data_IF_430698627198
#
_entry.id   IF_430698627198
#
_cell.length_a   1.000
_cell.length_b   1.000
_cell.length_c   1.000
_cell.angle_alpha   90.00
_cell.angle_beta   90.00
_cell.angle_gamma   90.00
#
_symmetry.space_group_name_H-M   'P 1'
#
loop_
_entity.id
_entity.type
_entity.pdbx_description
1 polymer ?
#
# COMPACT_ATOMS: atom_id res chain seq x y z
N UNK A 1 34.48 88.60 54.38
CA UNK A 1 34.11 89.13 53.99
C UNK A 1 32.84 89.29 53.11
N UNK A 2 31.74 89.62 54.10
CA UNK A 2 30.24 89.90 53.17
C UNK A 2 29.92 88.66 52.22
N UNK A 3 28.88 88.02 52.72
CA UNK A 3 27.33 88.88 52.54
C UNK A 3 26.63 88.23 51.32
N UNK A 4 25.75 87.84 50.85
CA UNK A 4 24.34 87.41 51.16
C UNK A 4 23.31 86.66 50.39
N UNK A 5 22.28 85.89 51.01
CA UNK A 5 20.90 85.50 50.64
C UNK A 5 20.45 85.60 49.41
N UNK A 6 19.90 84.44 49.15
CA UNK A 6 18.18 84.61 48.87
C UNK A 6 17.89 83.21 48.92
N UNK A 7 16.44 83.07 48.85
CA UNK A 7 15.60 82.00 49.01
C UNK A 7 15.15 80.98 48.02
N UNK A 8 14.46 80.34 48.06
CA UNK A 8 14.23 79.52 46.48
C UNK A 8 13.22 78.28 46.95
N UNK A 9 12.16 78.47 47.99
CA UNK A 9 10.84 77.35 47.91
C UNK A 9 11.27 76.06 47.44
N UNK A 10 11.06 75.09 48.20
CA UNK A 10 11.06 73.50 47.17
C UNK A 10 9.23 73.22 46.34
N UNK A 11 9.36 72.54 45.01
CA UNK A 11 8.03 72.28 44.49
C UNK A 11 8.31 70.66 44.04
N UNK A 12 7.12 69.92 44.19
CA UNK A 12 6.49 68.98 43.23
C UNK A 12 7.82 67.46 43.42
N UNK A 13 7.59 66.23 44.01
CA UNK A 13 7.73 64.83 43.59
C UNK A 13 6.71 64.69 42.45
N UNK A 14 7.45 64.28 41.38
CA UNK A 14 6.77 63.41 40.61
C UNK A 14 6.41 62.00 40.56
N UNK A 15 5.22 61.55 40.24
CA UNK A 15 5.76 59.84 40.74
C UNK A 15 6.41 58.91 39.30
N UNK A 16 6.85 58.60 39.94
CA UNK A 16 8.08 57.08 39.63
C UNK A 16 6.72 56.13 38.33
N UNK A 17 7.42 56.26 37.16
CA UNK A 17 6.70 55.54 36.18
C UNK A 17 7.12 54.23 36.10
N UNK A 18 6.47 53.34 35.99
CA UNK A 18 6.94 51.62 35.99
C UNK A 18 7.68 51.21 34.88
N UNK A 19 8.47 50.22 35.04
CA UNK A 19 9.34 50.36 33.60
C UNK A 19 8.61 49.25 32.28
N UNK A 20 8.24 49.86 31.23
CA UNK A 20 7.40 49.51 30.48
C UNK A 20 8.63 48.07 29.82
N UNK A 21 7.54 46.76 29.91
CA UNK A 21 8.81 45.73 29.39
C UNK A 21 8.34 45.65 27.97
N UNK A 22 9.79 45.75 27.09
CA UNK A 22 9.48 45.59 25.45
C UNK A 22 8.54 44.67 24.79
N UNK A 23 7.83 45.06 24.45
CA UNK A 23 6.74 44.29 23.46
C UNK A 23 7.58 43.59 22.51
N UNK A 24 8.40 43.99 22.23
CA UNK A 24 9.43 42.75 21.09
C UNK A 24 9.38 41.32 21.87
N UNK A 25 9.77 41.49 23.01
CA UNK A 25 9.77 40.24 23.93
C UNK A 25 9.40 39.44 23.69
N UNK A 26 7.88 39.64 23.87
CA UNK A 26 6.17 38.74 24.12
C UNK A 26 5.90 38.46 22.80
N UNK A 27 6.36 39.38 21.61
CA UNK A 27 5.86 39.16 20.23
C UNK A 27 6.62 37.92 19.80
N UNK A 28 7.98 38.10 19.89
CA UNK A 28 8.95 36.79 19.55
C UNK A 28 8.60 35.70 20.76
N UNK A 29 8.67 35.68 21.85
CA UNK A 29 8.00 34.40 22.79
C UNK A 29 6.75 33.68 21.93
N UNK A 30 5.71 34.74 22.03
CA UNK A 30 3.94 34.31 20.79
C UNK A 30 4.79 33.71 19.69
N UNK A 31 5.50 34.14 18.92
CA UNK A 31 5.88 33.31 17.80
C UNK A 31 6.43 32.45 18.01
N UNK A 32 7.32 31.75 19.03
CA UNK A 32 7.76 30.67 19.34
C UNK A 32 6.83 29.49 19.79
N UNK A 33 5.76 30.22 20.44
CA UNK A 33 5.09 29.27 20.89
C UNK A 33 3.93 29.09 19.79
N UNK A 34 3.96 29.37 18.75
CA UNK A 34 3.29 29.11 17.38
C UNK A 34 4.08 28.19 16.76
N UNK A 35 5.12 28.23 16.81
CA UNK A 35 6.14 26.75 15.90
C UNK A 35 6.27 25.65 17.44
N UNK A 36 4.78 25.51 16.58
CA UNK A 36 4.50 24.05 17.85
C UNK A 36 5.17 22.84 17.10
N UNK A 37 5.54 22.34 17.75
CA UNK A 37 6.24 21.12 17.81
C UNK A 37 5.98 20.38 16.06
N UNK A 38 6.70 20.55 15.17
CA UNK A 38 6.34 19.66 14.26
C UNK A 38 6.55 18.73 14.72
N UNK A 39 6.56 17.04 14.82
CA UNK A 39 7.00 15.67 14.27
C UNK A 39 7.96 15.64 13.36
N UNK A 40 8.96 15.25 13.81
CA UNK A 40 10.01 14.18 12.88
C UNK A 40 9.73 13.56 11.76
N UNK A 41 10.23 12.74 11.26
CA UNK A 41 9.89 12.38 9.95
C UNK A 41 9.78 10.76 10.57
N UNK A 42 10.47 10.59 11.32
CA UNK A 42 10.73 9.39 12.30
C UNK A 42 9.77 9.29 13.19
N UNK A 43 8.98 9.94 14.17
CA UNK A 43 7.94 10.20 14.81
C UNK A 43 6.53 9.98 13.91
N UNK A 44 6.45 10.44 12.70
CA UNK A 44 5.20 10.74 11.42
C UNK A 44 5.02 8.91 10.65
N UNK A 45 6.51 8.78 10.83
CA UNK A 45 6.98 6.63 10.08
C UNK A 45 6.28 5.92 11.30
N UNK A 46 6.62 6.42 13.05
CA UNK A 46 6.02 5.53 13.54
C UNK A 46 4.51 5.41 14.09
N UNK A 47 4.03 6.90 13.97
CA UNK A 47 2.73 6.98 14.02
C UNK A 47 1.89 6.73 12.92
N UNK A 48 2.79 6.46 11.69
CA UNK A 48 1.73 5.87 10.68
C UNK A 48 1.76 4.04 10.81
N UNK A 49 2.97 3.63 11.37
CA UNK A 49 3.07 1.88 11.72
C UNK A 49 2.07 1.50 12.65
N UNK A 50 1.70 2.43 13.62
CA UNK A 50 0.65 2.55 14.06
C UNK A 50 -0.58 2.50 14.02
N UNK A 51 -0.52 3.23 13.18
CA UNK A 51 -1.59 3.47 12.18
C UNK A 51 -2.50 2.27 11.23
N UNK A 52 -1.35 1.41 10.67
CA UNK A 52 -1.01 0.31 9.94
C UNK A 52 -1.52 -0.58 10.93
N UNK A 53 -0.80 -1.18 12.14
CA UNK A 53 -1.12 -1.88 12.98
C UNK A 53 -2.87 -1.96 13.50
N UNK A 54 -3.21 -0.70 13.86
CA UNK A 54 -4.50 -0.22 14.11
C UNK A 54 -5.39 -0.59 12.95
N UNK A 55 -5.59 -0.50 11.73
CA UNK A 55 -5.91 -0.73 10.56
C UNK A 55 -6.05 -2.76 10.48
N UNK A 56 -4.98 -2.82 10.51
CA UNK A 56 -4.87 -4.90 10.53
C UNK A 56 -5.63 -5.09 11.19
N UNK A 57 -5.84 -4.71 12.56
CA UNK A 57 -6.19 -5.03 13.67
C UNK A 57 -7.94 -5.54 13.46
N UNK A 58 -8.17 -4.11 12.86
CA UNK A 58 -9.70 -3.66 12.76
C UNK A 58 -10.31 -4.62 12.07
N UNK A 59 -9.31 -4.36 10.76
CA UNK A 59 -9.97 -4.88 8.84
C UNK A 59 -10.29 -6.10 9.09
N UNK A 60 -11.50 -6.03 9.15
CA UNK A 60 -12.80 -7.16 8.91
C UNK A 60 -12.38 -8.39 7.33
N UNK A 61 -12.02 -7.81 6.69
CA UNK A 61 -11.06 -8.03 5.65
C UNK A 61 -10.35 -9.20 5.88
N UNK A 62 -9.24 -9.30 6.68
CA UNK A 62 -8.54 -10.17 7.37
C UNK A 62 -8.98 -11.09 8.35
N UNK A 63 -10.04 -10.87 8.81
CA UNK A 63 -10.56 -12.00 9.83
C UNK A 63 -10.43 -13.46 9.59
N UNK A 64 -11.29 -13.74 8.40
CA UNK A 64 -10.88 -15.72 7.68
C UNK A 64 -9.58 -15.64 7.42
N UNK A 65 -8.87 -14.64 6.68
CA UNK A 65 -7.46 -14.93 6.75
C UNK A 65 -6.58 -15.60 7.62
N UNK A 66 -6.87 -14.61 8.36
CA UNK A 66 -6.08 -14.61 9.88
C UNK A 66 -6.29 -15.97 11.13
N UNK A 67 -7.92 -16.13 10.58
CA UNK A 67 -8.54 -17.36 11.67
C UNK A 67 -8.24 -18.78 10.73
N UNK A 68 -7.85 -18.68 9.82
CA UNK A 68 -7.75 -19.89 9.19
C UNK A 68 -6.01 -20.36 8.85
N UNK A 69 -5.11 -19.43 8.98
CA UNK A 69 -3.68 -19.47 9.09
C UNK A 69 -3.60 -19.90 11.23
N UNK A 70 -4.61 -19.25 11.82
CA UNK A 70 -3.96 -19.39 13.27
C UNK A 70 -4.14 -20.81 13.40
N UNK A 71 -5.87 -21.29 12.73
CA UNK A 71 -6.48 -22.52 12.51
C UNK A 71 -5.40 -23.65 11.98
N UNK A 72 -4.77 -23.29 11.39
CA UNK A 72 -3.47 -24.21 10.57
C UNK A 72 -2.54 -24.96 11.02
N UNK A 73 -1.94 -23.15 12.19
CA UNK A 73 -1.03 -23.18 12.94
C UNK A 73 -1.37 -24.09 14.16
N UNK A 74 -2.22 -24.04 15.10
CA UNK A 74 -2.97 -24.17 16.24
C UNK A 74 -3.73 -25.65 16.04
N UNK A 75 -3.60 -26.17 15.01
CA UNK A 75 -4.59 -27.36 15.26
C UNK A 75 -3.16 -28.52 15.81
N UNK A 76 -3.88 -29.33 16.63
CA UNK A 76 -2.98 -30.18 17.29
C UNK A 76 -2.33 -30.04 18.44
N UNK A 77 -2.43 -28.94 18.85
CA UNK A 77 -1.02 -28.02 19.77
C UNK A 77 -2.01 -27.83 21.12
N UNK A 78 -1.25 -28.55 22.30
CA UNK A 78 -1.98 -28.11 23.54
C UNK A 78 -2.66 -26.99 24.01
N UNK A 79 -2.53 -25.79 23.56
CA UNK A 79 -2.90 -24.79 23.95
C UNK A 79 -3.30 -23.72 22.88
N UNK A 80 -4.18 -24.73 22.06
CA UNK A 80 -5.26 -24.29 21.03
C UNK A 80 -6.61 -23.52 21.25
N UNK A 81 -7.10 -22.90 21.28
CA UNK A 81 -8.07 -22.54 21.65
C UNK A 81 -8.69 -23.34 21.15
N UNK A 82 -10.59 -23.16 22.39
CA UNK A 82 -11.71 -24.18 21.37
C UNK A 82 -11.98 -23.80 20.55
N UNK A 83 -12.14 -22.66 20.07
CA UNK A 83 -13.35 -21.64 18.76
C UNK A 83 -12.52 -22.35 17.95
N UNK A 84 -10.60 -22.29 17.62
CA UNK A 84 -9.69 -22.37 16.54
C UNK A 84 -10.17 -24.07 16.06
N UNK A 85 -9.97 -24.48 17.13
CA UNK A 85 -10.11 -26.26 16.97
C UNK A 85 -11.56 -26.30 16.48
N UNK A 86 -12.45 -25.87 17.09
CA UNK A 86 -14.16 -25.87 16.47
C UNK A 86 -13.94 -25.09 14.93
N UNK A 87 -13.39 -24.59 15.03
CA UNK A 87 -13.33 -23.95 13.25
C UNK A 87 -12.30 -24.74 12.48
N UNK A 88 -11.48 -25.73 12.52
CA UNK A 88 -10.80 -26.70 12.39
C UNK A 88 -11.43 -27.99 11.74
N UNK A 89 -12.41 -28.27 12.42
CA UNK A 89 -13.49 -29.24 12.20
C UNK A 89 -14.06 -28.82 11.45
N UNK A 90 -14.94 -27.48 11.29
CA UNK A 90 -16.27 -27.08 10.29
C UNK A 90 -15.67 -26.61 8.75
N UNK A 91 -13.86 -26.56 8.72
CA UNK A 91 -13.48 -26.24 7.39
C UNK A 91 -13.57 -27.88 7.26
N UNK A 92 -12.48 -28.51 8.02
CA UNK A 92 -12.86 -30.02 7.06
C UNK A 92 -14.04 -30.63 7.30
N UNK A 93 -14.86 -30.33 7.98
CA UNK A 93 -16.63 -30.55 7.08
C UNK A 93 -17.06 -30.33 5.86
N UNK A 94 -16.85 -29.09 5.73
CA UNK A 94 -17.10 -28.34 4.71
C UNK A 94 -15.91 -28.57 3.44
N UNK A 95 -15.37 -28.69 3.66
CA UNK A 95 -14.63 -30.10 2.71
C UNK A 95 -14.94 -30.96 1.63
N UNK A 96 -15.93 -31.57 2.71
CA UNK A 96 -16.60 -32.39 2.09
C UNK A 96 -17.97 -32.73 1.83
N UNK A 97 -18.33 -31.48 1.64
CA UNK A 97 -19.57 -30.91 0.69
C UNK A 97 -19.83 -31.12 -0.63
N UNK A 98 -20.82 -31.61 -1.36
CA UNK A 98 -20.66 -31.49 -2.69
C UNK A 98 -20.55 -30.22 -3.11
N UNK A 99 -20.57 -30.08 -4.71
CA UNK A 99 -20.17 -28.96 -5.45
C UNK A 99 -21.88 -28.65 -5.96
N UNK A 100 -22.20 -29.27 -6.63
CA UNK A 100 -23.66 -29.44 -6.63
C UNK A 100 -24.65 -29.94 -5.66
N UNK A 101 -25.76 -30.06 -4.83
CA UNK A 101 -27.01 -30.47 -4.00
C UNK A 101 -27.63 -31.38 -5.11
N UNK A 102 -27.45 -32.58 -4.95
CA UNK A 102 -28.79 -33.26 -5.78
C UNK A 102 -29.87 -32.91 -5.79
N UNK A 103 -30.45 -32.44 -4.29
CA UNK A 103 -31.69 -31.80 -3.90
C UNK A 103 -31.88 -31.28 -3.31
N UNK A 104 -33.47 -29.96 -3.07
CA UNK A 104 -33.21 -29.25 -1.98
C UNK A 104 -33.12 -29.66 -0.39
N UNK A 105 -33.28 -30.67 0.09
CA UNK A 105 -33.01 -30.90 1.31
C UNK A 105 -31.46 -30.90 1.10
N UNK A 106 -30.66 -31.21 0.40
CA UNK A 106 -29.04 -31.61 0.06
C UNK A 106 -28.64 -30.14 0.24
N UNK A 107 -29.46 -29.02 -0.68
CA UNK A 107 -28.88 -27.52 -0.45
C UNK A 107 -29.17 -26.90 0.89
N UNK A 108 -30.20 -27.26 0.95
CA UNK A 108 -30.45 -26.54 2.61
C UNK A 108 -29.22 -26.79 3.86
N UNK A 109 -28.61 -28.20 3.92
CA UNK A 109 -28.01 -28.53 4.67
C UNK A 109 -26.37 -28.06 4.44
N UNK A 110 -26.31 -28.13 3.69
CA UNK A 110 -24.84 -27.45 2.37
C UNK A 110 -24.94 -25.87 2.86
N UNK A 111 -26.05 -24.95 2.72
CA UNK A 111 -26.29 -23.74 3.31
C UNK A 111 -26.06 -23.82 4.57
N UNK A 112 -26.18 -24.38 5.89
CA UNK A 112 -26.68 -24.87 6.96
C UNK A 112 -24.90 -25.00 7.45
N UNK A 113 -24.44 -25.52 6.85
CA UNK A 113 -22.98 -25.63 6.94
C UNK A 113 -21.96 -24.81 6.64
N UNK A 114 -22.11 -24.24 5.79
CA UNK A 114 -21.49 -22.59 5.36
C UNK A 114 -21.88 -21.53 6.28
N UNK A 115 -23.02 -21.56 6.19
CA UNK A 115 -23.54 -20.14 7.76
C UNK A 115 -23.00 -20.54 9.26
N UNK A 116 -22.96 -22.19 9.37
CA UNK A 116 -22.05 -22.80 10.86
C UNK A 116 -20.52 -22.01 10.87
N UNK A 117 -20.09 -22.27 9.52
CA UNK A 117 -18.70 -22.06 9.18
C UNK A 117 -18.59 -20.11 9.09
N UNK A 118 -19.47 -19.60 8.91
CA UNK A 118 -19.18 -17.96 8.92
C UNK A 118 -19.45 -17.27 10.55
N UNK A 119 -20.25 -18.23 10.96
CA UNK A 119 -20.49 -17.90 13.04
C UNK A 119 -19.30 -18.55 13.46
N UNK A 120 -18.84 -19.64 13.00
CA UNK A 120 -17.12 -19.62 13.39
C UNK A 120 -16.24 -18.84 13.36
N UNK A 121 -16.06 -18.22 12.07
CA UNK A 121 -15.15 -17.89 11.36
C UNK A 121 -15.70 -16.15 12.61
N UNK A 122 -16.72 -15.74 12.91
CA UNK A 122 -16.88 -14.84 13.76
C UNK A 122 -16.53 -15.17 15.01
N UNK A 123 -16.67 -16.42 15.70
CA UNK A 123 -16.39 -16.44 17.03
C UNK A 123 -15.23 -16.31 17.27
N UNK A 124 -14.10 -16.96 15.88
CA UNK A 124 -12.58 -16.70 15.99
C UNK A 124 -12.12 -15.29 15.94
N UNK A 125 -12.51 -14.76 15.59
CA UNK A 125 -12.55 -13.19 15.80
C UNK A 125 -12.11 -12.94 16.88
N UNK A 126 -12.77 -13.09 18.00
CA UNK A 126 -12.53 -12.54 19.39
C UNK A 126 -11.09 -13.09 19.77
N UNK A 127 -11.00 -14.39 19.84
CA UNK A 127 -10.14 -15.35 19.82
C UNK A 127 -8.50 -14.16 19.29
N UNK A 128 -8.73 -14.09 17.85
CA UNK A 128 -7.52 -13.44 17.07
C UNK A 128 -7.48 -11.89 17.56
N UNK A 129 -8.20 -11.08 18.08
CA UNK A 129 -8.06 -9.91 19.19
C UNK A 129 -7.09 -10.31 20.26
N UNK A 130 -6.62 -11.45 20.53
CA UNK A 130 -6.71 -12.16 21.97
C UNK A 130 -4.85 -12.68 21.95
N UNK A 131 -5.12 -13.24 20.95
CA UNK A 131 -3.65 -14.76 20.65
C UNK A 131 -3.18 -13.83 19.03
N UNK A 132 -2.22 -14.50 19.16
CA UNK A 132 -1.49 -13.96 17.58
C UNK A 132 -1.44 -15.28 17.36
N UNK A 133 -1.26 -15.75 15.87
CA UNK A 133 -0.79 -16.81 14.79
C UNK A 133 0.66 -16.68 15.00
N UNK A 134 0.88 -16.09 15.56
CA UNK A 134 3.04 -16.07 15.46
C UNK A 134 3.08 -16.64 16.84
N UNK A 135 2.19 -17.09 17.64
CA UNK A 135 2.57 -17.99 19.29
C UNK A 135 2.22 -19.33 18.75
N UNK A 136 1.83 -19.81 17.87
CA UNK A 136 2.12 -21.22 17.50
C UNK A 136 3.35 -21.15 16.65
N UNK A 137 3.55 -22.84 16.05
CA UNK A 137 4.55 -22.98 15.38
C UNK A 137 4.37 -22.80 13.65
N UNK A 138 5.29 -22.58 12.88
CA UNK A 138 5.24 -22.21 11.42
C UNK A 138 4.51 -23.19 10.97
N UNK A 139 4.00 -22.40 9.69
CA UNK A 139 2.91 -22.93 8.57
C UNK A 139 3.80 -24.70 7.72
N UNK A 140 5.32 -24.18 7.56
CA UNK A 140 6.17 -25.02 7.02
C UNK A 140 6.81 -26.17 7.99
N UNK A 141 6.92 -25.67 9.52
CA UNK A 141 7.26 -26.90 10.53
C UNK A 141 5.80 -27.83 10.97
N UNK A 142 4.55 -27.47 10.25
CA UNK A 142 3.12 -28.23 10.41
C UNK A 142 3.16 -28.90 9.64
N UNK A 143 2.83 -28.76 8.37
CA UNK A 143 3.37 -29.46 7.31
C UNK A 143 3.85 -30.37 6.56
N UNK A 144 5.30 -29.92 7.06
CA UNK A 144 6.57 -30.93 6.64
C UNK A 144 7.26 -30.92 8.42
N UNK A 145 6.91 -31.89 9.13
CA UNK A 145 7.64 -32.13 10.49
C UNK A 145 9.10 -32.67 9.92
N UNK A 146 10.00 -32.22 10.83
CA UNK A 146 11.26 -32.78 10.36
C UNK A 146 12.06 -32.22 9.32
N UNK A 147 11.53 -31.57 8.43
CA UNK A 147 12.04 -30.98 7.40
C UNK A 147 13.04 -29.58 7.26
N UNK A 148 13.78 -29.31 7.31
CA UNK A 148 14.26 -27.81 7.33
C UNK A 148 13.64 -27.03 6.16
N UNK A 149 13.21 -26.00 6.07
CA UNK A 149 12.76 -24.91 5.27
C UNK A 149 13.61 -24.72 4.41
N UNK A 150 14.01 -24.72 2.59
CA UNK A 150 14.83 -24.46 2.19
C UNK A 150 15.36 -22.95 2.04
N UNK A 151 14.77 -22.23 3.19
CA UNK A 151 15.44 -21.52 3.33
C UNK A 151 16.14 -20.88 4.80
N UNK A 152 17.62 -20.80 4.84
CA UNK A 152 18.29 -20.75 6.33
C UNK A 152 17.98 -19.64 7.14
N UNK A 153 17.22 -20.04 8.72
CA UNK A 153 17.26 -19.52 9.29
C UNK A 153 15.51 -18.67 9.25
N UNK A 154 14.76 -19.75 8.84
CA UNK A 154 12.86 -19.69 8.92
C UNK A 154 12.72 -19.29 10.10
N UNK A 155 12.05 -17.99 9.88
CA UNK A 155 11.17 -17.45 11.24
C UNK A 155 9.82 -17.22 10.88
N UNK A 156 9.12 -16.35 11.79
CA UNK A 156 8.11 -15.94 11.51
C UNK A 156 7.49 -14.66 10.49
N UNK A 157 8.95 -13.61 9.90
CA UNK A 157 9.34 -12.86 9.43
C UNK A 157 9.47 -13.64 8.00
N UNK A 158 9.88 -14.19 7.78
CA UNK A 158 10.67 -15.35 6.52
C UNK A 158 9.03 -15.43 5.96
N UNK A 159 8.25 -15.97 6.37
CA UNK A 159 6.76 -17.10 6.55
C UNK A 159 5.89 -15.86 5.88
N UNK A 160 6.19 -14.93 6.62
CA UNK A 160 4.86 -13.81 5.79
C UNK A 160 5.90 -13.01 4.53
N UNK A 161 7.08 -12.86 4.98
CA UNK A 161 7.19 -12.29 3.25
C UNK A 161 6.97 -13.32 2.19
N UNK A 162 6.89 -14.57 2.84
CA UNK A 162 6.66 -15.52 1.26
C UNK A 162 5.30 -15.64 1.10
N UNK A 163 4.57 -15.58 2.12
CA UNK A 163 2.72 -15.87 2.06
C UNK A 163 2.65 -14.08 1.35
N UNK A 164 2.96 -12.99 1.64
CA UNK A 164 3.05 -11.92 0.97
C UNK A 164 3.27 -12.06 -0.57
N UNK A 165 4.51 -12.44 -1.31
CA UNK A 165 5.08 -12.97 -2.08
C UNK A 165 3.76 -13.95 -2.95
N UNK A 166 3.52 -15.06 -2.78
CA UNK A 166 2.19 -15.93 -2.90
C UNK A 166 1.15 -14.87 -2.81
N UNK A 167 0.62 -14.46 -2.08
CA UNK A 167 -0.79 -13.35 -2.54
C UNK A 167 -0.23 -12.73 -3.74
N UNK A 168 0.48 -11.84 -3.87
CA UNK A 168 1.05 -10.96 -4.96
C UNK A 168 0.52 -11.68 -6.10
N UNK A 169 1.11 -12.58 -6.25
CA UNK A 169 1.34 -13.31 -7.59
C UNK A 169 -0.18 -14.22 -7.82
N UNK A 170 -1.01 -14.54 -7.02
CA UNK A 170 -2.62 -14.69 -6.61
C UNK A 170 -3.32 -13.39 -6.99
N UNK A 171 -3.28 -11.90 -6.69
CA UNK A 171 -3.27 -11.17 -7.25
C UNK A 171 -3.49 -11.05 -8.40
N UNK A 172 -2.15 -10.79 -8.78
CA UNK A 172 -2.02 -10.67 -10.31
C UNK A 172 -2.31 -11.33 -11.39
N UNK A 173 -2.75 -12.92 -10.72
CA UNK A 173 -3.74 -13.82 -11.84
C UNK A 173 -4.97 -13.90 -11.54
N UNK A 174 -5.62 -13.09 -10.47
CA UNK A 174 -6.71 -12.70 -10.47
C UNK A 174 -7.48 -11.39 -11.13
N UNK A 175 -7.40 -11.67 -12.69
CA UNK A 175 -8.54 -10.78 -13.50
C UNK A 175 -9.61 -10.33 -13.04
N UNK A 176 -10.42 -10.75 -11.73
CA UNK A 176 -11.82 -10.61 -11.17
C UNK A 176 -11.62 -9.59 -10.21
N UNK A 177 -10.76 -9.11 -9.54
CA UNK A 177 -10.51 -8.27 -8.21
C UNK A 177 -11.35 -8.94 -6.80
N UNK A 178 -11.45 -10.70 -6.88
CA UNK A 178 -12.09 -11.00 -5.94
C UNK A 178 -11.69 -11.57 -4.88
N UNK A 179 -9.97 -11.70 -4.83
CA UNK A 179 -9.68 -11.39 -3.90
C UNK A 179 -8.22 -9.86 -3.42
N UNK A 180 -9.57 -9.36 -1.87
CA UNK A 180 -8.68 -8.14 -1.39
C UNK A 180 -7.54 -8.09 -0.66
N UNK A 181 -6.25 -8.74 -1.86
CA UNK A 181 -5.15 -8.97 -1.44
C UNK A 181 -4.50 -7.95 -1.23
N UNK A 182 -4.51 -6.42 -1.70
CA UNK A 182 -4.22 -5.56 -1.02
C UNK A 182 -3.56 -5.39 0.38
N UNK A 183 -5.48 -5.55 1.17
CA UNK A 183 -4.88 -5.85 2.65
C UNK A 183 -4.26 -6.67 3.21
N UNK A 184 -4.23 -8.07 2.34
CA UNK A 184 -4.19 -9.10 2.88
C UNK A 184 -2.28 -8.96 2.70
N UNK A 185 -1.67 -8.73 1.20
CA UNK A 185 -0.04 -8.27 1.20
C UNK A 185 0.07 -6.99 2.24
N UNK A 186 -0.51 -5.92 2.67
CA UNK A 186 -0.26 -5.16 3.28
C UNK A 186 -0.06 -6.23 5.07
N UNK A 187 -0.63 -6.54 4.91
CA UNK A 187 -0.42 -6.88 6.68
C UNK A 187 0.18 -8.31 6.97
N UNK A 188 0.89 -9.34 5.52
CA UNK A 188 2.12 -9.72 5.61
C UNK A 188 2.83 -9.52 5.54
N UNK A 189 3.09 -8.28 4.70
CA UNK A 189 4.56 -7.34 4.94
C UNK A 189 4.32 -6.39 5.93
N UNK A 190 3.61 -6.01 6.97
CA UNK A 190 3.70 -5.23 8.27
C UNK A 190 4.78 -6.34 8.98
N UNK A 191 4.10 -7.60 9.03
CA UNK A 191 5.04 -8.75 10.04
C UNK A 191 5.85 -9.27 9.81
N UNK A 192 6.57 -9.05 7.98
CA UNK A 192 7.36 -9.49 7.33
C UNK A 192 8.92 -8.36 7.85
N UNK A 193 9.04 -8.32 9.07
CA UNK A 193 10.22 -7.92 9.44
C UNK A 193 11.49 -7.79 9.43
N UNK A 194 12.42 -7.61 8.70
CA UNK A 194 13.71 -7.61 7.74
C UNK A 194 14.67 -7.38 8.95
N UNK A 195 15.63 -8.74 9.43
CA UNK A 195 16.25 -8.51 9.98
C UNK A 195 17.68 -8.91 9.54
N UNK A 196 18.61 -8.81 10.44
CA UNK A 196 20.08 -8.85 9.81
C UNK A 196 20.74 -10.36 9.45
N UNK A 197 19.75 -11.28 10.31
CA UNK A 197 20.34 -12.80 10.16
C UNK A 197 19.88 -13.16 8.56
N UNK A 198 19.03 -12.64 8.14
CA UNK A 198 18.41 -12.63 6.89
C UNK A 198 19.62 -12.67 5.72
N UNK A 199 18.74 -13.40 4.58
CA UNK A 199 20.10 -13.32 2.91
C UNK A 199 19.49 -11.92 2.51
N UNK A 200 20.85 -11.25 2.18
CA UNK A 200 20.96 -9.75 1.92
C UNK A 200 19.73 -9.61 0.75
N UNK A 201 19.67 -10.78 -0.24
CA UNK A 201 18.61 -10.39 -1.43
C UNK A 201 17.41 -10.53 -0.88
N UNK A 202 16.71 -11.24 -0.19
CA UNK A 202 15.51 -11.42 0.85
C UNK A 202 15.45 -10.21 2.08
N UNK A 203 16.32 -9.54 2.56
CA UNK A 203 16.04 -8.21 3.69
C UNK A 203 15.65 -6.88 1.84
N UNK A 204 16.22 -6.86 0.90
CA UNK A 204 16.47 -6.24 0.19
C UNK A 204 14.83 -5.93 -0.49
N UNK A 205 14.48 -7.33 -1.08
CA UNK A 205 13.33 -7.45 -1.25
C UNK A 205 12.14 -7.42 -0.50
N UNK A 206 12.03 -7.61 0.31
CA UNK A 206 11.25 -7.40 1.03
C UNK A 206 11.00 -5.81 1.85
N UNK A 207 11.94 -5.36 1.89
CA UNK A 207 12.19 -3.58 2.28
C UNK A 207 11.51 -3.00 1.34
N UNK A 208 11.83 -3.31 -0.36
CA UNK A 208 11.01 -2.62 -1.36
C UNK A 208 9.41 -3.12 -1.62
N UNK A 209 9.18 -4.18 -1.30
CA UNK A 209 7.99 -4.49 -1.06
C UNK A 209 7.20 -4.31 -0.13
N UNK A 210 7.69 -3.48 0.86
CA UNK A 210 7.07 -3.48 2.05
C UNK A 210 6.56 -1.67 1.83
N UNK A 211 7.61 -1.14 1.70
CA UNK A 211 7.84 0.34 1.20
C UNK A 211 6.96 0.32 -0.18
N UNK A 212 6.46 -0.28 -1.28
CA UNK A 212 5.55 -0.13 -2.15
C UNK A 212 4.08 -0.20 -1.68
N UNK A 213 3.73 -0.90 -0.70
CA UNK A 213 2.72 -1.81 0.14
C UNK A 213 2.36 -0.68 0.91
N UNK A 214 3.80 0.14 1.76
CA UNK A 214 3.16 1.29 2.25
C UNK A 214 2.76 2.66 1.69
N UNK A 215 3.40 2.94 0.39
CA UNK A 215 3.04 3.72 -0.04
C UNK A 215 1.88 3.99 -0.93
N UNK A 216 1.43 2.71 -1.33
CA UNK A 216 -0.16 2.37 -2.15
C UNK A 216 -1.06 2.41 -1.01
N UNK A 217 -0.67 2.30 0.01
CA UNK A 217 -1.74 2.72 1.03
C UNK A 217 -1.81 4.02 1.70
N UNK A 218 -1.24 4.50 1.18
CA UNK A 218 -0.75 5.91 1.87
C UNK A 218 -0.32 6.55 2.71
N UNK A 219 1.00 5.11 3.73
CA UNK A 219 1.43 5.40 4.76
C UNK A 219 3.05 6.09 4.05
N UNK A 220 3.12 7.40 3.93
CA UNK A 220 4.35 7.90 2.95
C UNK A 220 5.40 7.99 3.98
N UNK A 221 5.13 8.57 5.27
CA UNK A 221 6.62 8.38 5.83
C UNK A 221 7.33 7.11 6.15
N UNK A 222 6.06 6.05 6.49
CA UNK A 222 6.70 4.74 6.78
C UNK A 222 7.28 4.11 5.33
N UNK A 223 6.88 4.63 4.28
CA UNK A 223 6.88 3.66 2.64
C UNK A 223 8.36 4.79 2.69
N UNK A 224 8.73 5.82 3.07
CA UNK A 224 9.93 6.72 3.28
C UNK A 224 11.45 5.62 3.90
N UNK A 225 10.74 5.14 4.70
CA UNK A 225 12.12 4.55 5.52
C UNK A 225 12.67 3.28 5.13
N UNK A 226 11.34 2.31 4.65
CA UNK A 226 11.67 1.06 4.07
C UNK A 226 12.31 1.70 2.40
N UNK A 227 11.78 2.19 1.52
CA UNK A 227 12.21 2.76 0.36
C UNK A 227 13.61 3.37 0.64
N UNK A 228 13.86 4.25 1.31
CA UNK A 228 15.45 4.84 1.66
C UNK A 228 16.31 3.31 2.03
N UNK A 229 16.07 2.86 3.16
CA UNK A 229 16.50 1.35 3.23
C UNK A 229 16.44 0.15 2.43
N UNK A 230 15.46 0.51 1.82
CA UNK A 230 15.69 -1.01 0.30
C UNK A 230 16.94 -0.39 -0.65
N UNK A 231 16.74 1.11 -0.70
CA UNK A 231 17.95 1.66 -1.84
C UNK A 231 19.14 1.45 -1.54
N UNK A 232 19.69 2.08 -0.31
CA UNK A 232 21.10 1.91 0.49
C UNK A 232 21.58 0.35 0.47
N UNK A 233 20.94 -0.84 1.12
CA UNK A 233 21.18 -1.74 0.80
C UNK A 233 21.81 -2.09 -0.52
N UNK A 234 20.46 -2.13 -1.47
CA UNK A 234 20.41 -2.61 -2.62
C UNK A 234 22.05 -1.92 -3.57
N UNK A 235 22.16 -0.62 -3.23
CA UNK A 235 23.30 -0.29 -3.77
C UNK A 235 24.57 -0.91 -2.76
N UNK A 236 24.33 -0.74 -1.88
CA UNK A 236 26.13 -1.23 -1.20
C UNK A 236 26.05 -2.93 -1.41
N UNK A 237 24.99 -3.77 -1.77
CA UNK A 237 25.22 -5.37 -2.09
C UNK A 237 26.31 -5.50 -3.14
N UNK A 238 27.14 -6.23 -3.17
CA UNK A 238 27.77 -6.65 -5.06
C UNK A 238 26.86 -7.41 -5.71
N UNK A 239 26.40 -7.05 -6.68
CA UNK A 239 25.68 -7.39 -8.06
C UNK A 239 25.82 -8.89 -7.83
N UNK A 240 26.73 -9.86 -7.58
CA UNK A 240 26.63 -11.59 -7.41
C UNK A 240 25.65 -12.02 -6.26
N UNK A 241 25.26 -11.39 -5.39
CA UNK A 241 23.96 -11.40 -4.35
C UNK A 241 22.71 -11.25 -4.73
N UNK A 242 22.57 -10.87 -5.86
CA UNK A 242 21.31 -11.00 -6.88
C UNK A 242 20.82 -12.47 -7.54
N UNK A 243 19.53 -12.64 -7.47
CA UNK A 243 19.76 -14.07 -8.52
C UNK A 243 19.29 -13.31 -10.20
N UNK A 244 20.24 -14.56 -10.99
CA UNK A 244 20.27 -14.22 -11.85
C UNK A 244 18.64 -14.39 -12.57
N UNK A 245 17.97 -13.95 -12.86
CA UNK A 245 16.33 -13.71 -13.43
C UNK A 245 16.21 -14.47 -15.14
N UNK A 246 16.51 -15.41 -15.14
CA UNK A 246 16.62 -15.98 -16.81
C UNK A 246 16.95 -15.04 -17.79
N UNK A 247 16.72 -13.94 -18.50
CA UNK A 247 17.16 -13.80 -19.68
C UNK A 247 18.37 -12.39 -18.81
N UNK A 248 18.40 -11.99 -17.93
CA UNK A 248 18.83 -10.99 -16.88
C UNK A 248 20.29 -11.72 -16.00
N UNK A 249 21.70 -11.13 -16.07
CA UNK A 249 22.32 -10.96 -15.45
C UNK A 249 22.10 -10.92 -13.88
N UNK A 250 22.91 -11.06 -12.84
CA UNK A 250 23.00 -10.15 -11.78
C UNK A 250 23.03 -8.78 -11.45
N UNK A 251 24.16 -8.20 -12.94
CA UNK A 251 23.62 -7.00 -12.66
C UNK A 251 22.69 -6.40 -13.17
N UNK A 252 21.75 -6.96 -14.20
CA UNK A 252 21.14 -6.06 -14.88
C UNK A 252 19.86 -6.39 -13.91
N UNK A 253 19.81 -7.76 -12.96
CA UNK A 253 18.91 -7.75 -12.03
C UNK A 253 18.80 -6.75 -10.66
N UNK A 254 20.35 -6.29 -10.29
CA UNK A 254 20.16 -4.99 -9.55
C UNK A 254 20.22 -4.29 -9.84
N UNK A 255 20.34 -3.60 -11.08
CA UNK A 255 20.44 -2.20 -12.00
C UNK A 255 18.77 -1.70 -11.82
N UNK A 256 17.79 -3.31 -12.44
CA UNK A 256 16.24 -3.24 -12.32
C UNK A 256 15.96 -3.06 -11.26
N UNK A 257 16.45 -3.93 -10.19
CA UNK A 257 16.16 -2.97 -8.83
C UNK A 257 16.15 -1.77 -8.08
N UNK A 258 16.95 -1.57 -8.55
CA UNK A 258 17.60 -0.03 -7.89
C UNK A 258 16.86 1.21 -9.05
N UNK A 259 16.35 0.97 -10.30
CA UNK A 259 15.45 1.89 -10.78
C UNK A 259 13.61 1.51 -10.96
N UNK A 260 13.91 0.11 -10.32
CA UNK A 260 12.06 0.69 -9.23
C UNK A 260 12.71 0.64 -8.01
N UNK A 261 12.98 0.96 -7.14
CA UNK A 261 13.19 1.24 -5.96
C UNK A 261 12.87 3.31 -6.16
N UNK A 262 14.03 3.72 -7.25
CA UNK A 262 14.39 4.93 -7.19
C UNK A 262 13.03 5.72 -7.81
N UNK A 263 12.10 4.92 -8.61
CA UNK A 263 10.97 5.36 -9.19
C UNK A 263 9.80 5.25 -8.32
N UNK A 264 9.75 4.24 -7.15
CA UNK A 264 8.77 4.09 -6.41
C UNK A 264 8.89 5.36 -5.21
N UNK A 265 9.96 5.47 -4.92
CA UNK A 265 10.94 6.36 -4.10
C UNK A 265 10.63 7.35 -4.10
N UNK A 266 10.54 7.94 -5.66
CA UNK A 266 10.09 9.55 -6.30
C UNK A 266 8.16 9.73 -6.21
N UNK A 267 7.77 8.61 -6.57
CA UNK A 267 6.18 8.77 -6.32
C UNK A 267 5.68 8.79 -5.15
N UNK A 268 6.62 8.03 -3.71
CA UNK A 268 6.37 8.40 -2.50
C UNK A 268 7.14 10.22 -1.75
N UNK A 269 7.55 10.20 -2.46
CA UNK A 269 8.21 11.97 -1.76
C UNK A 269 7.21 12.64 -2.59
N UNK A 270 6.45 12.69 -4.12
CA UNK A 270 5.99 13.26 -4.55
C UNK A 270 4.55 13.62 -3.36
N UNK A 271 3.85 12.25 -3.13
CA UNK A 271 3.21 12.56 -1.74
C UNK A 271 3.78 12.91 -0.59
N UNK A 272 4.81 13.03 -0.28
CA UNK A 272 5.23 13.88 0.68
C UNK A 272 5.49 15.46 0.38
N UNK A 273 4.69 15.67 -1.17
CA UNK A 273 5.65 17.19 -1.55
C UNK A 273 6.86 17.21 -1.55
N UNK A 274 7.93 16.61 -1.90
CA UNK A 274 9.47 16.68 -1.67
C UNK A 274 9.54 16.45 -3.36
N UNK A 275 9.15 17.73 -3.96
CA UNK A 275 9.31 17.75 -5.01
C UNK A 275 10.97 17.67 -5.88
N UNK A 276 11.32 18.18 -5.02
CA UNK A 276 13.17 18.23 -6.01
C UNK A 276 13.89 17.03 -5.54
N UNK A 277 13.63 16.24 -4.33
CA UNK A 277 14.06 15.00 -4.12
C UNK A 277 13.24 14.07 -5.04
N UNK A 278 12.12 14.02 -4.94
CA UNK A 278 11.79 12.98 -6.33
C UNK A 278 12.36 13.07 -7.43
N UNK A 279 12.31 14.55 -7.76
CA UNK A 279 13.46 14.70 -9.56
C UNK A 279 15.14 13.90 -9.22
N UNK A 280 15.38 13.89 -7.88
CA UNK A 280 16.46 13.20 -7.87
C UNK A 280 16.47 11.72 -8.11
N UNK A 281 15.40 11.29 -7.54
CA UNK A 281 15.25 10.05 -7.60
C UNK A 281 15.07 9.70 -9.44
N UNK A 282 13.86 10.29 -9.82
CA UNK A 282 13.94 10.02 -11.25
C UNK A 282 14.60 9.93 -12.07
N UNK A 283 15.81 11.53 -11.90
CA UNK A 283 17.01 10.94 -12.45
C UNK A 283 18.27 10.00 -12.51
N UNK A 284 18.10 8.75 -11.04
CA UNK A 284 18.74 8.40 -10.44
C UNK A 284 18.25 6.71 -11.47
N UNK A 285 16.84 6.88 -11.09
CA UNK A 285 15.66 5.79 -11.71
C UNK A 285 16.16 5.71 -13.57
N UNK A 286 16.49 6.84 -14.27
CA UNK A 286 16.04 6.81 -16.05
C UNK A 286 17.29 6.64 -15.83
N UNK A 287 18.85 7.06 -15.12
CA UNK A 287 20.09 6.23 -15.08
C UNK A 287 20.31 5.03 -15.19
N UNK A 288 19.60 4.28 -14.27
CA UNK A 288 19.44 2.82 -14.06
C UNK A 288 19.14 2.24 -15.32
N UNK A 289 17.86 3.03 -15.90
CA UNK A 289 17.32 2.02 -17.00
C UNK A 289 17.93 2.22 -18.39
N UNK A 290 19.06 3.39 -18.24
CA UNK A 290 19.64 3.68 -19.42
C UNK A 290 21.64 2.68 -19.58
N UNK A 291 21.84 2.51 -18.12
CA UNK A 291 22.77 1.20 -18.12
C UNK A 291 22.29 -0.19 -18.59
N UNK A 292 20.54 -0.30 -18.18
CA UNK A 292 20.38 -1.05 -18.70
C UNK A 292 20.01 -1.74 -20.63
N UNK A 293 20.28 -0.35 -21.01
CA UNK A 293 20.15 -0.22 -22.61
C UNK A 293 18.36 -0.10 -22.42
N UNK A 294 18.12 0.24 -21.67
CA UNK A 294 16.55 0.65 -22.00
C UNK A 294 16.10 2.03 -22.39
N UNK A 295 15.72 2.03 -23.60
CA UNK A 295 15.84 3.58 -24.50
C UNK A 295 14.49 3.04 -25.14
N UNK A 296 13.47 3.97 -24.92
CA UNK A 296 12.41 3.88 -25.82
C UNK A 296 11.52 4.90 -25.29
N UNK A 297 10.33 5.52 -25.83
CA UNK A 297 9.73 6.39 -25.77
C UNK A 297 9.50 7.11 -24.40
N UNK A 298 8.91 6.31 -23.56
CA UNK A 298 8.88 6.44 -22.15
C UNK A 298 10.55 6.93 -21.27
N UNK A 299 11.06 6.38 -21.79
CA UNK A 299 12.77 6.65 -20.79
C UNK A 299 13.11 8.00 -21.69
N UNK A 300 12.85 8.37 -22.87
CA UNK A 300 13.18 9.87 -23.39
C UNK A 300 12.79 10.63 -22.94
N UNK A 301 10.84 10.44 -22.76
CA UNK A 301 10.44 11.73 -22.33
C UNK A 301 10.53 11.82 -20.73
N UNK A 302 10.85 10.56 -19.39
CA UNK A 302 11.18 10.74 -18.69
C UNK A 302 13.20 11.83 -18.52
N UNK A 303 13.49 11.28 -19.73
CA UNK A 303 15.12 12.25 -19.71
C UNK A 303 14.34 13.71 -19.72
N UNK A 304 13.55 13.87 -21.17
CA UNK A 304 12.78 15.09 -21.28
C UNK A 304 12.75 16.15 -20.33
N UNK A 305 11.43 15.58 -19.47
CA UNK A 305 10.59 16.13 -18.22
C UNK A 305 11.93 16.51 -17.32
N UNK A 306 12.85 15.53 -16.83
CA UNK A 306 13.90 15.55 -15.87
C UNK A 306 14.51 16.91 -16.12
N UNK A 307 15.13 16.91 -17.60
CA UNK A 307 15.84 18.39 -18.34
C UNK A 307 15.26 19.56 -17.79
N UNK A 308 14.12 19.18 -18.13
CA UNK A 308 12.92 20.63 -18.32
C UNK A 308 12.60 21.02 -16.50
N UNK A 309 12.34 20.32 -16.01
CA UNK A 309 12.33 20.70 -14.50
C UNK A 309 13.79 21.45 -13.98
N UNK A 310 15.00 20.72 -14.29
CA UNK A 310 16.52 20.87 -13.75
C UNK A 310 16.57 22.52 -14.45
N UNK A 311 15.94 22.64 -15.42
CA UNK A 311 16.29 23.89 -16.53
C UNK A 311 17.37 24.05 -17.64
N UNK A 312 17.80 22.44 -17.20
CA UNK A 312 18.40 21.88 -18.94
C UNK A 312 18.06 21.97 -20.16
N UNK A 313 17.13 23.12 -20.59
CA UNK A 313 16.51 23.35 -21.56
C UNK A 313 16.76 22.78 -23.20
N UNK A 314 18.17 22.78 -23.26
CA UNK A 314 18.38 22.03 -24.29
C UNK A 314 19.06 20.67 -24.16
N UNK A 315 19.58 20.04 -23.18
CA UNK A 315 18.85 18.72 -22.99
C UNK A 315 17.69 18.33 -23.10
N UNK A 316 16.87 18.77 -22.41
CA UNK A 316 15.69 18.58 -22.90
C UNK A 316 15.09 18.22 -24.51
N UNK A 317 15.18 19.48 -25.08
CA UNK A 317 14.67 20.02 -26.09
C UNK A 317 15.51 18.47 -27.30
N UNK A 318 16.56 18.21 -26.89
CA UNK A 318 17.41 16.73 -27.41
C UNK A 318 16.40 16.14 -27.23
N UNK A 319 16.25 15.27 -26.52
CA UNK A 319 15.49 14.61 -25.64
C UNK A 319 13.33 14.67 -27.10
N UNK A 320 13.41 15.23 -26.64
CA UNK A 320 12.16 15.59 -27.46
C UNK A 320 12.59 15.47 -29.40
N UNK A 321 13.11 16.12 -29.64
CA UNK A 321 13.68 15.81 -30.65
C UNK A 321 13.87 14.15 -31.20
N UNK A 322 14.59 13.47 -30.73
CA UNK A 322 14.68 11.96 -30.48
C UNK A 322 13.27 11.57 -30.31
N UNK A 323 12.28 12.07 -29.09
CA UNK A 323 11.12 11.71 -29.47
C UNK A 323 9.80 11.57 -30.77
N UNK A 324 9.97 12.94 -31.12
CA UNK A 324 9.31 13.54 -32.66
C UNK A 324 10.10 12.66 -33.90
N UNK A 325 11.18 11.52 -34.02
CA UNK A 325 11.75 10.71 -34.92
C UNK A 325 11.11 9.82 -34.34
N UNK A 326 10.44 9.10 -33.17
CA UNK A 326 9.94 7.70 -33.09
C UNK A 326 8.88 7.81 -34.19
N UNK A 327 9.01 6.09 -34.59
CA UNK A 327 7.63 5.40 -35.38
C UNK A 327 6.70 5.40 -35.00
N UNK A 328 6.61 4.60 -33.89
CA UNK A 328 5.53 4.96 -32.99
C UNK A 328 4.49 6.18 -32.83
N UNK A 329 4.75 7.09 -33.32
CA UNK A 329 3.95 8.48 -33.12
C UNK A 329 3.37 9.02 -34.04
N UNK A 330 2.56 9.27 -34.30
CA UNK A 330 1.80 9.79 -35.37
C UNK A 330 2.43 11.44 -36.25
N UNK A 331 1.94 11.57 -36.92
CA UNK A 331 2.54 12.85 -37.92
C UNK A 331 2.32 13.97 -37.09
N UNK A 332 1.15 14.32 -36.42
CA UNK A 332 0.55 15.59 -35.72
C UNK A 332 1.63 15.37 -34.18
N UNK A 333 1.81 14.22 -33.61
CA UNK A 333 2.66 14.27 -32.74
C UNK A 333 3.71 14.58 -32.80
N UNK A 334 4.31 13.71 -33.37
CA UNK A 334 5.62 14.31 -33.89
C UNK A 334 6.13 15.86 -34.61
N UNK A 335 4.96 16.74 -35.14
CA UNK A 335 4.94 17.98 -34.84
C UNK A 335 4.72 18.82 -33.94
N UNK A 336 4.06 18.47 -33.10
CA UNK A 336 3.63 19.15 -32.05
C UNK A 336 5.08 18.88 -30.36
N UNK A 337 5.88 17.96 -30.57
CA UNK A 337 7.24 17.82 -30.30
C UNK A 337 8.15 18.68 -31.12
N UNK A 338 8.50 18.70 -31.89
CA UNK A 338 9.54 19.36 -32.87
C UNK A 338 9.34 20.95 -32.19
N UNK A 339 8.00 21.10 -32.52
CA UNK A 339 7.49 22.91 -32.26
C UNK A 339 7.57 23.27 -30.55
N UNK A 340 7.84 21.67 -29.46
CA UNK A 340 8.24 22.20 -28.06
C UNK A 340 9.86 21.96 -28.08
N UNK A 341 10.42 21.60 -28.77
CA UNK A 341 12.03 21.22 -28.72
C UNK A 341 12.28 22.50 -29.16
N UNK A 342 11.82 23.46 -30.01
CA UNK A 342 12.27 24.70 -30.97
C UNK A 342 11.90 25.77 -29.76
N UNK A 343 11.00 25.77 -29.29
CA UNK A 343 10.31 26.69 -28.48
C UNK A 343 11.36 26.98 -26.57
N UNK A 344 12.12 25.00 -26.63
CA UNK A 344 12.51 25.31 -25.44
C UNK A 344 14.05 25.81 -25.51
N UNK A 345 14.36 26.05 -26.62
CA UNK A 345 15.65 26.47 -27.37
C UNK A 345 15.22 27.54 -27.37
N UNK A 346 14.38 28.70 -27.71
CA UNK A 346 14.21 29.82 -27.81
C UNK A 346 13.98 30.64 -26.34
N UNK A 347 12.96 30.38 -25.79
CA UNK A 347 12.67 30.87 -24.64
C UNK A 347 12.91 30.16 -22.75
N UNK A 348 13.14 29.06 -23.08
CA UNK A 348 13.68 28.95 -21.32
C UNK A 348 12.57 28.60 -20.68
N UNK A 349 11.96 29.93 -20.31
CA UNK A 349 10.89 29.38 -19.09
C UNK A 349 9.55 29.58 -19.45
N UNK A 350 9.32 29.97 -20.79
CA UNK A 350 7.82 30.54 -21.62
C UNK A 350 6.95 29.42 -21.94
N UNK A 351 7.31 27.60 -21.35
CA UNK A 351 6.48 26.99 -22.45
C UNK A 351 5.09 26.40 -21.57
N UNK A 352 3.69 26.74 -21.92
CA UNK A 352 2.80 26.24 -20.96
C UNK A 352 3.24 24.71 -21.14
N UNK A 353 3.73 24.04 -19.97
CA UNK A 353 3.59 22.97 -20.11
C UNK A 353 2.93 21.59 -20.70
N UNK A 354 3.50 20.83 -21.73
CA UNK A 354 2.94 19.63 -22.21
C UNK A 354 1.82 19.21 -21.30
N UNK A 355 0.58 19.16 -21.54
CA UNK A 355 -0.60 19.30 -20.86
C UNK A 355 -0.25 17.66 -20.57
N UNK A 356 -0.46 17.78 -18.95
CA UNK A 356 0.41 16.68 -18.63
C UNK A 356 -0.82 15.28 -18.96
N UNK A 357 -1.66 15.67 -19.44
CA UNK A 357 -3.08 14.86 -19.63
C UNK A 357 -2.88 14.49 -20.78
N UNK A 358 -2.55 15.37 -21.92
CA UNK A 358 -1.92 14.62 -23.41
C UNK A 358 -0.29 13.87 -23.64
N UNK A 359 0.38 14.25 -23.20
CA UNK A 359 1.76 13.65 -22.67
C UNK A 359 1.56 12.47 -22.13
N UNK A 360 0.29 12.14 -21.64
CA UNK A 360 -0.18 10.36 -21.11
C UNK A 360 -0.35 10.02 -21.46
N UNK A 361 -1.20 10.51 -22.38
CA UNK A 361 -2.18 10.25 -23.90
C UNK A 361 -1.22 9.55 -24.83
N UNK A 362 -0.46 10.45 -25.17
CA UNK A 362 0.67 10.17 -26.57
C UNK A 362 1.61 9.22 -26.34
N UNK A 363 1.59 8.91 -24.73
CA UNK A 363 2.71 8.06 -24.17
C UNK A 363 1.71 6.62 -24.08
N UNK A 364 0.78 6.57 -23.65
CA UNK A 364 -0.09 5.30 -23.51
C UNK A 364 -0.45 4.93 -25.14
N UNK A 365 -0.52 5.56 -25.67
CA UNK A 365 -0.72 5.53 -26.87
C UNK A 365 0.27 4.28 -27.87
N UNK A 366 1.38 5.20 -27.59
CA UNK A 366 2.92 4.68 -27.90
C UNK A 366 3.27 3.66 -27.72
N UNK A 367 3.17 3.71 -26.02
CA UNK A 367 3.18 1.74 -25.11
C UNK A 367 2.60 1.01 -25.84
N UNK A 368 0.96 1.23 -25.69
CA UNK A 368 -0.18 0.19 -26.84
C UNK A 368 0.49 -0.01 -27.72
N UNK A 369 0.49 0.85 -28.90
CA UNK A 369 0.95 0.37 -30.14
C UNK A 369 2.15 -0.50 -30.47
N UNK A 370 3.61 -0.32 -29.36
CA UNK A 370 4.71 -1.18 -29.13
C UNK A 370 4.05 -2.50 -28.51
N UNK A 371 3.62 -2.36 -27.51
CA UNK A 371 3.00 -3.62 -27.29
C UNK A 371 2.15 -4.56 -28.08
N UNK A 372 1.62 -4.15 -29.59
CA UNK A 372 0.80 -5.01 -30.36
C UNK A 372 -0.58 -4.91 -30.04
N UNK A 373 -0.95 -3.83 -29.31
CA UNK A 373 -2.13 -3.75 -28.41
C UNK A 373 -2.52 -4.53 -27.46
N UNK A 374 -3.75 -3.77 -26.85
CA UNK A 374 -3.93 -4.26 -25.14
C UNK A 374 -4.61 -6.05 -25.33
N UNK A 375 -4.71 -6.59 -26.41
CA UNK A 375 -5.37 -7.65 -26.09
C UNK A 375 -3.72 -9.26 -26.25
N UNK A 376 -3.08 -8.72 -26.96
CA UNK A 376 -1.53 -9.08 -27.13
C UNK A 376 -0.85 -9.43 -25.49
N UNK A 377 -1.14 -8.04 -25.18
CA UNK A 377 -0.23 -8.48 -23.49
C UNK A 377 -1.05 -9.15 -22.41
N UNK A 378 -1.98 -9.46 -22.47
CA UNK A 378 -2.91 -10.12 -21.68
C UNK A 378 -2.67 -11.64 -22.00
N UNK A 379 -2.86 -11.95 -23.34
CA UNK A 379 -2.74 -13.36 -23.95
C UNK A 379 -0.67 -13.79 -23.70
N UNK A 380 -0.10 -12.93 -23.17
CA UNK A 380 1.11 -13.16 -23.50
C UNK A 380 1.78 -13.45 -22.06
N UNK A 381 1.22 -12.78 -20.88
CA UNK A 381 1.43 -12.99 -19.49
C UNK A 381 1.41 -14.35 -18.95
N UNK A 382 0.11 -14.77 -19.03
CA UNK A 382 -0.23 -15.97 -18.98
C UNK A 382 -0.58 -17.28 -19.23
N UNK A 383 -1.10 -17.22 -20.54
CA UNK A 383 -1.03 -18.82 -21.41
C UNK A 383 -2.50 -19.38 -20.95
N UNK A 384 -3.18 -19.19 -21.64
CA UNK A 384 -4.75 -19.67 -21.86
C UNK A 384 -4.84 -21.44 -20.53
N UNK A 385 -4.11 -21.91 -20.86
CA UNK A 385 -3.94 -23.23 -19.62
C UNK A 385 -4.00 -22.86 -18.01
N UNK A 386 -3.01 -22.20 -18.08
CA UNK A 386 -2.00 -22.15 -16.43
C UNK A 386 -3.40 -20.92 -15.77
N UNK A 387 -3.98 -20.51 -16.45
CA UNK A 387 -5.51 -19.49 -15.87
C UNK A 387 -5.85 -20.57 -15.23
N UNK A 388 -6.51 -21.85 -15.79
CA UNK A 388 -7.58 -22.56 -15.17
C UNK A 388 -7.23 -23.21 -13.86
N UNK A 389 -5.80 -23.77 -13.98
CA UNK A 389 -5.40 -24.40 -12.91
C UNK A 389 -4.96 -23.66 -11.54
N UNK A 390 -4.93 -22.35 -11.35
CA UNK A 390 -4.65 -21.36 -10.61
C UNK A 390 -5.77 -20.78 -10.08
N UNK A 391 -6.95 -20.82 -11.15
CA UNK A 391 -8.36 -20.14 -10.34
C UNK A 391 -9.13 -21.38 -9.74
N UNK A 392 -8.69 -22.78 -9.46
CA UNK A 392 -9.86 -23.61 -8.51
C UNK A 392 -9.67 -22.92 -7.12
N UNK A 393 -8.55 -22.45 -6.33
CA UNK A 393 -8.73 -22.27 -4.93
C UNK A 393 -9.39 -20.91 -5.27
N UNK A 394 -9.12 -20.11 -6.02
CA UNK A 394 -10.23 -18.80 -5.75
C UNK A 394 -11.68 -18.54 -6.21
N UNK A 395 -12.04 -19.83 -7.20
CA UNK A 395 -13.28 -20.55 -7.15
C UNK A 395 -13.85 -21.31 -6.15
N UNK A 396 -12.94 -21.51 -5.35
CA UNK A 396 -13.70 -22.07 -3.94
C UNK A 396 -14.09 -21.21 -2.91
N UNK A 397 -13.24 -19.98 -3.00
CA UNK A 397 -13.57 -19.02 -2.07
C UNK A 397 -14.62 -17.77 -2.35
N UNK A 398 -14.67 -17.48 -3.99
CA UNK A 398 -15.66 -16.68 -4.46
C UNK A 398 -17.08 -17.60 -4.29
N UNK A 399 -17.21 -18.81 -4.56
CA UNK A 399 -18.54 -19.94 -3.98
C UNK A 399 -18.81 -19.46 -2.65
N UNK A 400 -18.31 -19.63 -2.07
CA UNK A 400 -18.16 -19.11 0.19
C UNK A 400 -18.54 -17.86 -0.19
N UNK A 401 -18.13 -16.63 -0.74
CA UNK A 401 -18.86 -15.30 -0.56
C UNK A 401 -19.71 -15.24 -1.29
N UNK A 402 -20.42 -16.06 -2.57
CA UNK A 402 -21.58 -15.70 -3.24
C UNK A 402 -22.31 -16.27 -1.93
N UNK A 403 -22.13 -17.69 -1.71
CA UNK A 403 -23.64 -18.08 -1.14
C UNK A 403 -23.57 -17.55 0.70
N UNK A 404 -23.01 -16.68 0.67
CA UNK A 404 -22.95 -15.84 2.00
C UNK A 404 -23.95 -14.37 1.21
N UNK A 405 -23.73 -14.03 0.28
CA UNK A 405 -24.32 -12.86 -0.13
C UNK A 405 -25.44 -13.07 -0.93
N UNK A 406 -25.68 -14.58 -1.06
CA UNK A 406 -27.50 -14.82 -2.21
C UNK A 406 -28.05 -14.98 -1.18
N UNK A 407 -28.37 -14.98 0.23
CA UNK A 407 -29.39 -14.29 1.15
C UNK A 407 -29.44 -13.34 2.11
N UNK A 408 -30.70 -13.21 2.32
CA UNK A 408 -31.14 -12.08 3.16
C UNK A 408 -31.14 -12.78 4.67
N UNK A 409 -30.48 -11.75 5.57
CA UNK A 409 -30.41 -11.99 6.57
C UNK A 409 -31.70 -12.81 7.75
N UNK A 410 -32.69 -12.57 7.05
CA UNK A 410 -33.84 -12.86 7.50
C UNK A 410 -34.41 -14.32 7.22
N UNK A 411 -33.97 -14.70 6.46
CA UNK A 411 -33.35 -16.06 5.30
C UNK A 411 -32.91 -16.87 6.47
N UNK A 412 -31.45 -16.25 6.97
CA UNK A 412 -30.49 -17.18 7.95
C UNK A 412 -31.56 -17.09 9.30
N UNK A 413 -32.32 -15.89 9.84
CA UNK A 413 -32.98 -15.90 10.39
C UNK A 413 -33.66 -17.35 10.94
N UNK A 414 -34.63 -17.05 10.06
CA UNK A 414 -35.86 -18.59 9.52
C UNK A 414 -35.12 -19.90 9.83
N UNK A 415 -33.92 -20.31 9.05
CA UNK A 415 -33.45 -21.75 9.40
C UNK A 415 -32.63 -22.06 10.12
N UNK A 416 -32.02 -20.91 11.14
CA UNK A 416 -31.04 -20.96 12.10
C UNK A 416 -31.69 -21.48 13.38
N UNK A 417 -32.74 -21.03 13.70
CA UNK A 417 -33.82 -21.20 15.09
C UNK A 417 -33.14 -21.01 16.41
N UNK A 418 -32.99 -21.64 17.29
CA UNK A 418 -32.24 -21.62 18.46
C UNK A 418 -30.47 -21.34 18.79
N UNK A 419 -30.09 -21.62 17.14
CA UNK A 419 -28.11 -21.05 17.25
C UNK A 419 -28.34 -19.80 17.34
N UNK A 420 -29.65 -18.69 16.42
CA UNK A 420 -29.37 -17.13 16.76
C UNK A 420 -29.80 -16.85 17.78
N UNK A 421 -30.36 -17.29 19.30
CA UNK A 421 -30.39 -16.77 20.36
C UNK A 421 -29.14 -16.54 21.09
N UNK A 422 -27.75 -17.20 20.75
CA UNK A 422 -26.81 -17.06 21.35
C UNK A 422 -26.06 -16.70 20.07
N UNK A 423 -26.08 -15.73 19.63
CA UNK A 423 -25.78 -14.80 18.52
C UNK A 423 -26.73 -13.28 18.44
N UNK A 424 -27.51 -13.37 19.46
CA UNK A 424 -28.20 -12.24 19.98
C UNK A 424 -27.72 -11.58 21.43
N UNK A 425 -27.48 -12.64 21.99
CA UNK A 425 -26.57 -12.42 23.02
C UNK A 425 -25.11 -11.77 23.20
N UNK A 426 -24.45 -12.33 22.18
CA UNK A 426 -23.09 -12.21 22.10
C UNK A 426 -22.83 -11.39 21.01
N UNK A 427 -23.23 -10.15 20.34
CA UNK A 427 -22.66 -9.66 19.31
C UNK A 427 -23.94 -8.20 18.91
N UNK A 428 -24.88 -7.73 19.73
CA UNK A 428 -25.75 -6.83 19.25
C UNK A 428 -25.13 -5.24 18.41
N UNK A 429 -23.91 -4.93 18.61
CA UNK A 429 -23.08 -3.98 18.07
C UNK A 429 -22.00 -4.07 16.56
N UNK A 430 -21.89 -5.33 16.22
CA UNK A 430 -21.45 -5.67 15.57
C UNK A 430 -22.00 -6.61 14.16
N UNK A 431 -23.13 -6.92 14.60
CA UNK A 431 -24.31 -7.04 13.34
C UNK A 431 -25.04 -5.55 12.76
N UNK A 432 -25.41 -4.68 13.69
CA UNK A 432 -25.87 -3.02 13.13
C UNK A 432 -24.90 -2.64 12.33
N UNK A 433 -23.57 -2.77 12.46
CA UNK A 433 -22.61 -1.91 12.46
C UNK A 433 -22.19 -2.66 10.34
N UNK A 434 -22.43 -3.75 10.45
CA UNK A 434 -22.18 -4.93 9.43
C UNK A 434 -23.62 -4.78 8.13
N UNK A 435 -24.84 -4.38 9.17
CA UNK A 435 -25.87 -4.18 8.22
C UNK A 435 -25.77 -2.86 8.18
N UNK A 436 -25.55 -1.68 8.59
CA UNK A 436 -24.89 -0.20 7.96
C UNK A 436 -24.41 -0.33 6.60
N UNK A 437 -23.34 -0.93 6.92
CA UNK A 437 -22.20 -1.04 5.94
C UNK A 437 -22.41 -2.06 4.57
N UNK A 438 -23.58 -2.94 4.30
CA UNK A 438 -23.56 -3.72 3.67
C UNK A 438 -25.87 -3.35 2.87
N UNK A 439 -25.88 -2.18 3.73
CA UNK A 439 -27.06 -1.64 3.07
C UNK A 439 -27.25 -0.59 3.33
N UNK A 440 -26.37 0.30 3.62
CA UNK A 440 -26.65 1.86 3.38
C UNK A 440 -25.20 2.77 2.37
N UNK A 441 -25.35 2.58 1.08
CA UNK A 441 -24.69 2.69 0.54
C UNK A 441 -25.54 3.39 -0.92
N UNK A 442 -27.24 3.77 -1.09
CA UNK A 442 -27.75 4.85 -1.80
C UNK A 442 -28.47 5.92 -1.11
N UNK A 443 -27.96 7.21 -1.72
CA UNK A 443 -28.35 8.33 -1.33
C UNK A 443 -29.68 8.40 -1.60
N UNK A 444 -30.54 9.18 -0.43
CA UNK A 444 -31.86 9.92 -0.86
C UNK A 444 -31.35 11.82 -1.74
N UNK A 445 -31.27 11.92 -2.59
CA UNK A 445 -31.66 13.13 -3.33
C UNK A 445 -32.97 13.64 -2.90
N UNK A 446 -32.57 15.44 -2.79
CA UNK A 446 -33.71 16.41 -2.25
C UNK A 446 -34.77 16.10 -1.12
N UNK A 447 -35.16 16.83 -0.41
CA UNK A 447 -35.47 18.34 -1.03
C UNK A 447 -34.83 19.56 -0.19
N UNK A 448 -34.38 20.68 -0.92
CA UNK A 448 -34.53 21.84 -0.34
C UNK A 448 -36.29 22.69 0.20
N UNK A 449 -35.58 23.17 0.89
CA UNK A 449 -36.50 24.23 2.10
C UNK A 449 -35.88 24.28 3.19
N UNK A 450 -35.36 26.09 3.38
CA UNK A 450 -36.00 27.62 3.48
C UNK A 450 -35.01 27.62 4.48
N UNK A 451 -34.44 29.49 4.14
CA UNK A 451 -33.89 30.29 5.05
C UNK A 451 -35.47 31.31 5.10
N UNK A 452 -35.34 32.07 6.18
CA UNK A 452 -34.57 32.97 7.15
C UNK A 452 -35.16 32.75 8.78
N UNK A 453 -35.17 33.88 9.52
CA UNK A 453 -33.74 35.25 9.20
C UNK A 453 -32.27 34.70 9.75
#
# INVERSE_FOLDING_TARGET
MNNDAKDGVCQGAKPRSAPRLPGGVIAMMLLAVLSGCRKSDAERAALERNEIEARIRDAYSLVPYRALKLTMRAEGQPNAPAEVVALGQMLSATRALPTKPASEEEALRVAKSYLDLGVAFYKAKKTLEQRDEDEFPLLWSRMQPGQPFPLPGYDAGQEHAFLSALWFVLDTADSGNRVPATDLVLYELSRATPQPAWPPGLRVSVRGSRGMAFCGAGYHYAAEEELSAFLAEAEALPASDFPALRDASPEQTRESLLAAGYFLRAWNRMGLKRERAAEDDLERGLGSLEKLGIENELTWWGWAFIHFRRERYDESARYLDTLARSPYLGETERRDLQASADAMREHGERLPIFLQARAAAILGQALLARAGGAEKILVSLLGAERAGQVLAPLLWMDRVRQGLAQRSMDDFSRAAGDSFDGVRAAGGKGLSALKEKLLGGGGDTKTAAESPP
#
